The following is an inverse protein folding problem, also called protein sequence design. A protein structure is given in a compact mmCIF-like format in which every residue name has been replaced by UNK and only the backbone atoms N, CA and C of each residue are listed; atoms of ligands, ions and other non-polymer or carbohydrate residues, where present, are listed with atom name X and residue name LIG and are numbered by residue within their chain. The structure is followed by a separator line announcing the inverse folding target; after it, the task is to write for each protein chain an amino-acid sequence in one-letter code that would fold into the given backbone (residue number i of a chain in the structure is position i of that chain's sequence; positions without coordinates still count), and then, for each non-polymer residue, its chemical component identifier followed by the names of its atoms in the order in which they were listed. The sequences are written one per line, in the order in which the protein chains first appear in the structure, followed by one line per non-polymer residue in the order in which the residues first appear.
data_IF_176341522193
#
_entry.id   IF_176341522193
#
_cell.length_a   1.000
_cell.length_b   1.000
_cell.length_c   1.000
_cell.angle_alpha   90.00
_cell.angle_beta   90.00
_cell.angle_gamma   90.00
#
_symmetry.space_group_name_H-M   'P 1'
#
loop_
_entity.id
_entity.type
_entity.pdbx_description
1 polymer ?
#
# COMPACT_ATOMS: atom_id res chain seq x y z
N UNK A 1 12.54 6.59 27.95
CA UNK A 1 12.14 6.99 26.58
C UNK A 1 11.12 7.50 27.05
N UNK A 2 10.02 6.79 26.60
CA UNK A 2 8.52 7.82 26.51
C UNK A 2 7.91 8.87 27.55
N UNK A 3 8.67 8.90 28.60
CA UNK A 3 8.27 9.79 29.45
C UNK A 3 8.78 11.23 29.22
N UNK A 4 9.90 11.19 28.89
CA UNK A 4 10.91 11.91 28.54
C UNK A 4 10.34 12.82 27.20
N UNK A 5 10.12 11.76 25.89
CA UNK A 5 9.86 12.57 24.97
C UNK A 5 8.07 13.38 24.86
N UNK A 6 7.40 12.56 25.88
CA UNK A 6 6.22 13.60 26.47
C UNK A 6 6.84 14.78 27.32
N UNK A 7 7.25 15.04 27.84
CA UNK A 7 8.12 15.85 28.50
C UNK A 7 8.76 16.77 27.44
N UNK A 8 9.10 16.44 26.43
CA UNK A 8 9.93 17.39 25.39
C UNK A 8 9.08 17.83 24.58
N UNK A 9 7.96 17.12 23.90
CA UNK A 9 6.95 17.41 23.05
C UNK A 9 5.69 18.54 24.25
N UNK A 10 5.62 18.41 25.51
CA UNK A 10 5.07 19.76 26.40
C UNK A 10 5.92 20.59 26.70
N UNK A 11 7.12 20.74 26.49
CA UNK A 11 8.06 21.80 26.26
C UNK A 11 8.28 22.40 25.62
N UNK A 12 8.56 21.87 24.01
CA UNK A 12 8.75 22.68 22.88
C UNK A 12 7.61 22.81 21.56
N UNK A 13 6.10 22.46 21.88
CA UNK A 13 5.18 22.63 21.44
C UNK A 13 4.38 23.59 21.86
N UNK A 14 3.77 24.81 21.34
CA UNK A 14 3.16 25.69 21.81
C UNK A 14 2.27 24.97 21.78
N UNK A 15 1.08 24.98 23.75
CA UNK A 15 -0.36 24.81 23.42
C UNK A 15 -0.71 25.64 22.51
N UNK A 16 -1.76 25.16 21.80
CA UNK A 16 -3.31 25.68 21.17
C UNK A 16 -4.38 26.47 21.80
N UNK A 17 -4.38 27.08 21.70
CA UNK A 17 -5.97 27.76 22.18
C UNK A 17 -6.99 27.57 21.74
N UNK A 18 -7.20 26.40 20.84
CA UNK A 18 -8.15 26.04 20.10
C UNK A 18 -8.28 24.63 20.75
N UNK A 19 -9.58 24.16 20.77
CA UNK A 19 -10.25 22.96 21.33
C UNK A 19 -9.41 21.96 20.97
N UNK A 20 -9.10 20.81 22.15
CA UNK A 20 -8.08 19.79 22.08
C UNK A 20 -9.11 18.50 20.90
N UNK A 21 -10.09 18.61 20.45
CA UNK A 21 -11.17 17.95 19.83
C UNK A 21 -11.04 18.58 18.09
N UNK A 22 -10.05 19.84 17.92
CA UNK A 22 -10.49 20.62 16.55
C UNK A 22 -9.88 19.55 15.34
N UNK A 23 -8.92 18.58 15.75
CA UNK A 23 -8.25 17.20 15.26
C UNK A 23 -9.38 16.79 14.36
N UNK A 24 -10.58 16.21 14.71
CA UNK A 24 -11.92 15.26 14.43
C UNK A 24 -12.13 15.98 13.38
N UNK A 25 -11.76 17.22 13.06
CA UNK A 25 -12.12 17.71 11.43
C UNK A 25 -11.38 16.69 10.13
N UNK A 26 -10.20 16.43 10.92
CA UNK A 26 -9.40 16.06 9.71
C UNK A 26 -9.77 14.44 9.47
N UNK A 27 -10.74 13.81 10.77
CA UNK A 27 -11.27 12.55 10.12
C UNK A 27 -11.99 12.68 8.97
N UNK A 28 -12.81 13.65 9.07
CA UNK A 28 -14.12 13.97 7.93
C UNK A 28 -13.62 14.14 6.50
N UNK A 29 -12.37 14.83 6.58
CA UNK A 29 -11.46 15.00 4.98
C UNK A 29 -10.87 13.44 4.87
N UNK A 30 -10.13 13.44 5.60
CA UNK A 30 -8.80 11.97 5.69
C UNK A 30 -10.09 10.77 5.06
N UNK A 31 -11.02 10.56 5.59
CA UNK A 31 -12.08 9.48 5.79
C UNK A 31 -11.58 8.39 4.39
N UNK A 32 -11.53 8.51 3.21
CA UNK A 32 -11.01 7.70 2.20
C UNK A 32 -9.91 7.17 2.37
N UNK A 33 -8.69 8.05 3.37
CA UNK A 33 -7.47 7.36 3.44
C UNK A 33 -7.32 6.48 4.44
N UNK A 34 -8.46 6.75 5.70
CA UNK A 34 -8.06 6.10 6.29
C UNK A 34 -8.83 3.98 5.37
N UNK A 35 -9.97 4.41 4.43
CA UNK A 35 -10.73 3.13 4.59
C UNK A 35 -9.26 2.67 3.26
N UNK A 36 -8.25 3.55 2.46
CA UNK A 36 -7.91 2.77 1.94
C UNK A 36 -6.42 2.13 3.04
N UNK A 37 -6.12 2.26 3.97
CA UNK A 37 -5.38 1.94 4.52
C UNK A 37 -5.87 0.76 5.21
N UNK A 38 -7.30 0.67 5.65
CA UNK A 38 -7.12 -0.51 6.24
C UNK A 38 -7.93 -1.67 5.16
N UNK A 39 -8.84 -1.25 4.17
CA UNK A 39 -8.82 -2.27 3.04
C UNK A 39 -7.03 -3.28 2.62
N UNK A 40 -6.25 -2.21 2.29
CA UNK A 40 -5.06 -2.79 2.10
C UNK A 40 -4.00 -3.74 3.00
N UNK A 41 -4.66 -3.22 4.30
CA UNK A 41 -4.13 -4.07 5.35
C UNK A 41 -4.73 -5.25 5.19
N UNK A 42 -5.93 -5.45 5.32
CA UNK A 42 -6.90 -6.04 5.34
C UNK A 42 -6.65 -7.34 4.40
N UNK A 43 -6.42 -6.71 2.86
CA UNK A 43 -5.74 -7.70 1.75
C UNK A 43 -4.22 -7.93 2.42
N UNK A 44 -3.71 -7.39 3.07
CA UNK A 44 -2.08 -7.91 3.26
C UNK A 44 -2.05 -9.08 4.48
N UNK A 45 -3.08 -8.83 5.42
CA UNK A 45 -3.07 -9.87 6.17
C UNK A 45 -4.09 -10.91 6.53
N UNK A 46 -5.57 -10.60 5.77
CA UNK A 46 -6.05 -11.69 5.94
C UNK A 46 -5.74 -12.91 5.61
N UNK A 47 -5.00 -13.46 4.70
CA UNK A 47 -5.00 -14.66 4.44
C UNK A 47 -3.96 -15.22 5.48
N UNK A 48 -3.34 -14.78 6.04
CA UNK A 48 -2.53 -15.60 7.37
C UNK A 48 -3.67 -15.93 8.57
N UNK A 49 -5.04 -14.72 9.09
CA UNK A 49 -5.95 -14.68 9.59
C UNK A 49 -6.58 -16.08 9.59
N UNK A 50 -7.24 -16.12 7.87
CA UNK A 50 -8.27 -17.14 7.67
C UNK A 50 -7.25 -18.51 7.84
N UNK A 51 -5.90 -18.59 7.49
CA UNK A 51 -5.24 -19.83 7.42
C UNK A 51 -5.12 -20.20 8.56
N UNK A 52 -5.45 -19.47 9.80
CA UNK A 52 -5.60 -19.86 11.57
C UNK A 52 -6.66 -20.18 11.64
N UNK A 53 -7.56 -19.82 11.05
CA UNK A 53 -9.04 -20.72 11.51
C UNK A 53 -9.32 -21.90 10.46
N UNK A 54 -8.17 -22.38 9.58
CA UNK A 54 -8.26 -23.66 8.76
C UNK A 54 -7.26 -24.52 8.96
N UNK A 55 -7.42 -25.87 8.72
CA UNK A 55 -6.93 -27.16 9.04
C UNK A 55 -5.87 -27.09 9.40
N UNK A 56 -4.70 -26.17 8.87
CA UNK A 56 -3.04 -25.58 9.62
C UNK A 56 -3.34 -25.14 10.76
N UNK A 57 -4.18 -24.58 11.28
CA UNK A 57 -4.36 -23.52 12.25
C UNK A 57 -3.92 -24.54 13.59
N UNK A 58 -3.33 -23.92 14.60
CA UNK A 58 -3.01 -24.66 15.44
C UNK A 58 -3.15 -23.75 17.01
N UNK A 59 -3.85 -24.35 17.84
CA UNK A 59 -3.60 -23.17 19.49
C UNK A 59 -2.43 -23.24 20.05
N UNK A 60 -2.12 -21.93 19.79
CA UNK A 60 -1.01 -21.97 20.68
C UNK A 60 -0.93 -22.00 21.98
N UNK A 61 -1.35 -20.67 22.80
CA UNK A 61 -1.66 -21.05 24.14
C UNK A 61 -3.32 -19.69 24.13
N UNK A 62 -4.28 -20.16 24.92
CA UNK A 62 -5.82 -19.34 25.06
C UNK A 62 -6.41 -18.98 23.91
N UNK A 63 -6.31 -17.53 23.42
CA UNK A 63 -6.97 -16.97 22.23
C UNK A 63 -5.87 -16.78 21.40
N UNK A 64 -4.44 -17.55 21.45
CA UNK A 64 -3.63 -17.39 20.33
C UNK A 64 -3.65 -18.37 19.10
N UNK A 65 -4.02 -18.51 17.97
CA UNK A 65 -3.61 -19.56 17.48
C UNK A 65 -2.66 -18.97 15.84
N UNK A 66 -2.18 -20.00 15.28
CA UNK A 66 -1.16 -19.54 14.33
C UNK A 66 -1.52 -20.93 13.23
N UNK A 67 -0.91 -20.57 12.40
CA UNK A 67 -0.55 -21.84 11.10
C UNK A 67 0.87 -21.67 10.66
N UNK A 68 1.87 -22.07 11.98
CA UNK A 68 3.88 -22.58 11.20
C UNK A 68 3.84 -23.09 9.85
N UNK A 69 3.35 -24.06 9.17
CA UNK A 69 3.43 -24.03 7.95
C UNK A 69 2.98 -23.18 6.98
N UNK A 70 2.20 -22.57 7.18
CA UNK A 70 2.15 -21.12 6.56
C UNK A 70 2.78 -19.69 6.59
N UNK A 71 2.93 -19.53 8.13
CA UNK A 71 3.04 -18.28 8.33
C UNK A 71 4.74 -17.80 8.17
N UNK A 72 5.57 -18.96 8.74
CA UNK A 72 6.73 -18.78 8.63
C UNK A 72 7.31 -19.08 7.21
N UNK A 73 6.58 -19.13 5.95
CA UNK A 73 6.91 -19.55 4.59
C UNK A 73 6.66 -17.75 4.04
N UNK A 74 5.29 -17.12 4.51
CA UNK A 74 4.55 -16.04 4.80
C UNK A 74 5.52 -14.66 5.39
N UNK A 75 6.39 -15.17 6.44
CA UNK A 75 7.12 -14.04 6.90
C UNK A 75 8.54 -13.85 5.84
N UNK A 76 9.09 -14.93 5.83
CA UNK A 76 10.12 -14.89 4.92
C UNK A 76 9.56 -14.65 3.24
N UNK A 77 8.76 -15.09 2.63
CA UNK A 77 8.64 -14.22 1.67
C UNK A 77 7.64 -12.55 1.64
N UNK A 78 7.58 -11.94 2.47
CA UNK A 78 6.98 -10.85 3.02
C UNK A 78 8.67 -10.36 3.19
N UNK A 79 9.59 -10.53 3.62
CA UNK A 79 10.74 -9.76 3.79
C UNK A 79 11.36 -9.40 2.52
N UNK A 80 11.16 -10.37 1.18
CA UNK A 80 11.49 -9.90 -0.32
C UNK A 80 11.07 -8.74 -0.80
N UNK A 81 9.72 -8.06 -0.04
CA UNK A 81 9.04 -6.54 -0.32
C UNK A 81 10.22 -5.21 0.18
N UNK A 82 10.83 -5.56 0.91
CA UNK A 82 11.86 -4.37 1.86
C UNK A 82 12.45 -3.86 0.17
N UNK A 83 13.42 -4.49 -0.81
CA UNK A 83 13.97 -3.74 -1.91
C UNK A 83 13.10 -3.15 -2.39
N UNK A 84 11.77 -2.91 -2.72
CA UNK A 84 10.71 -2.02 -2.97
C UNK A 84 10.72 -1.02 -2.23
N UNK A 85 10.20 -1.05 -0.83
CA UNK A 85 9.70 -0.46 -0.03
C UNK A 85 11.21 0.75 0.05
N UNK A 86 12.50 0.32 -0.15
CA UNK A 86 13.50 0.94 0.09
C UNK A 86 13.43 1.79 -1.33
N UNK A 87 13.65 1.32 -2.27
CA UNK A 87 13.09 1.92 -3.75
C UNK A 87 12.52 2.87 -3.76
N UNK A 88 10.79 2.69 -3.38
CA UNK A 88 10.33 3.34 -3.27
C UNK A 88 10.83 5.23 -2.68
N UNK A 89 10.69 4.76 -2.08
CA UNK A 89 11.77 6.42 -0.97
C UNK A 89 12.95 7.36 -1.73
N UNK A 90 13.17 6.45 -2.60
CA UNK A 90 14.24 6.83 -3.47
C UNK A 90 14.01 7.72 -4.60
N UNK A 91 13.05 6.62 -4.97
CA UNK A 91 12.28 6.94 -6.60
C UNK A 91 11.28 8.39 -6.26
N UNK A 92 10.32 7.80 -5.05
CA UNK A 92 9.21 8.85 -5.53
C UNK A 92 9.46 10.18 -4.60
N UNK A 93 10.86 10.30 -3.91
CA UNK A 93 11.15 11.80 -2.99
C UNK A 93 12.05 12.26 -3.70
N UNK A 94 13.03 11.36 -4.26
CA UNK A 94 14.12 12.37 -4.81
C UNK A 94 13.91 12.25 -6.34
N UNK A 95 13.52 11.99 -7.29
CA UNK A 95 13.61 11.59 -8.36
C UNK A 95 12.26 12.37 -9.07
N UNK A 96 10.81 11.59 -8.62
CA UNK A 96 9.62 11.89 -8.80
C UNK A 96 9.18 13.58 -8.07
N UNK A 97 8.80 13.59 -7.00
CA UNK A 97 8.19 14.71 -6.07
C UNK A 97 9.21 15.92 -6.56
N UNK A 98 9.88 16.03 -7.03
CA UNK A 98 10.32 17.66 -7.18
C UNK A 98 10.08 18.00 -9.15
N UNK A 99 9.91 17.09 -9.81
CA UNK A 99 8.91 17.27 -11.22
C UNK A 99 7.65 17.25 -11.29
N UNK A 100 6.80 16.41 -9.91
CA UNK A 100 5.54 16.71 -9.50
C UNK A 100 5.04 18.15 -8.68
N UNK A 101 6.45 18.59 -7.72
CA UNK A 101 6.18 19.79 -7.22
C UNK A 101 5.78 20.93 -8.47
N UNK A 102 7.25 21.25 -9.43
CA UNK A 102 7.57 21.73 -10.52
C UNK A 102 6.05 21.99 -11.16
N UNK A 103 5.04 20.70 -11.75
CA UNK A 103 4.17 21.07 -12.23
C UNK A 103 3.15 21.35 -11.50
N UNK A 104 2.64 21.07 -10.30
CA UNK A 104 1.91 21.85 -9.57
C UNK A 104 2.10 23.06 -9.56
N UNK A 105 3.06 23.48 -9.18
CA UNK A 105 3.60 25.21 -8.75
C UNK A 105 3.09 26.02 -10.45
N UNK A 106 3.55 25.03 -11.26
CA UNK A 106 3.13 26.36 -12.27
C UNK A 106 1.42 26.17 -12.21
N UNK A 107 0.54 25.46 -12.01
CA UNK A 107 -0.84 25.72 -11.85
C UNK A 107 -0.90 26.69 -11.09
N UNK A 108 -0.39 26.56 -10.32
CA UNK A 108 -1.00 27.51 -8.63
C UNK A 108 -0.37 28.92 -9.27
N UNK A 109 0.74 29.12 -9.99
CA UNK A 109 1.83 30.13 -9.85
C UNK A 109 1.61 31.22 -11.11
N UNK A 110 -0.02 30.28 -11.91
CA UNK A 110 -0.20 31.24 -13.31
C UNK A 110 0.93 30.66 -14.33
N UNK A 111 1.52 30.07 -14.59
CA UNK A 111 2.84 29.17 -15.61
C UNK A 111 1.90 29.69 -17.01
N UNK A 112 3.02 29.65 -18.09
CA UNK A 112 2.31 29.77 -19.11
C UNK A 112 2.17 28.36 -19.91
N UNK A 113 1.08 28.31 -21.02
CA UNK A 113 0.04 26.80 -21.00
C UNK A 113 1.53 26.03 -21.42
N UNK A 114 2.60 26.22 -22.36
CA UNK A 114 3.61 25.32 -22.86
C UNK A 114 4.87 24.59 -21.93
N UNK A 115 4.78 25.82 -20.55
CA UNK A 115 5.83 25.18 -20.10
C UNK A 115 4.79 24.19 -18.48
N UNK A 116 3.34 24.36 -18.65
CA UNK A 116 3.04 23.45 -17.77
C UNK A 116 2.75 21.99 -18.99
N UNK A 117 2.70 21.82 -20.33
CA UNK A 117 2.93 20.96 -20.72
C UNK A 117 4.33 19.98 -20.90
N UNK A 118 5.15 20.98 -20.90
CA UNK A 118 6.66 20.53 -21.04
C UNK A 118 6.72 19.98 -19.51
N UNK A 119 6.41 20.43 -18.21
CA UNK A 119 6.34 20.01 -16.99
C UNK A 119 5.95 18.84 -17.14
N UNK A 120 4.70 18.78 -17.33
CA UNK A 120 3.39 17.32 -17.34
C UNK A 120 4.29 16.52 -18.02
N UNK A 121 4.99 16.69 -19.07
CA UNK A 121 5.94 15.59 -19.90
C UNK A 121 6.61 14.78 -19.22
N UNK A 122 7.72 15.65 -19.16
CA UNK A 122 8.57 15.50 -17.71
C UNK A 122 8.35 14.72 -16.66
N UNK A 123 7.25 14.95 -15.91
CA UNK A 123 6.77 14.29 -14.44
C UNK A 123 6.22 13.21 -15.27
N UNK A 124 5.54 12.97 -16.20
CA UNK A 124 4.83 11.51 -16.35
C UNK A 124 6.19 10.58 -17.10
N UNK A 125 7.10 11.40 -17.67
CA UNK A 125 8.29 10.43 -18.42
C UNK A 125 8.95 9.83 -16.78
N UNK A 126 9.69 10.74 -15.97
CA UNK A 126 10.29 10.08 -14.62
C UNK A 126 9.34 9.09 -13.94
N UNK A 127 7.91 9.30 -14.02
CA UNK A 127 6.94 8.78 -13.03
C UNK A 127 7.22 6.93 -14.06
N UNK A 128 6.93 6.88 -15.28
CA UNK A 128 7.58 5.61 -15.98
C UNK A 128 8.41 5.31 -15.95
N UNK A 129 9.74 5.92 -15.80
CA UNK A 129 11.09 5.59 -15.59
C UNK A 129 10.93 5.04 -14.32
N UNK A 130 10.96 5.34 -13.48
CA UNK A 130 10.76 4.80 -12.52
C UNK A 130 10.00 3.84 -11.38
N UNK A 131 8.65 3.48 -12.20
CA UNK A 131 7.91 2.54 -11.87
C UNK A 131 8.44 1.22 -12.59
N UNK A 132 9.17 1.32 -14.01
CA UNK A 132 9.69 0.37 -14.20
C UNK A 132 10.88 0.16 -13.60
N UNK A 133 11.53 0.83 -13.14
CA UNK A 133 12.58 0.32 -12.42
C UNK A 133 12.45 -0.34 -11.08
N UNK A 134 11.53 0.24 -10.71
CA UNK A 134 10.93 -0.67 -9.37
C UNK A 134 10.05 -1.88 -9.54
N UNK A 135 9.61 -2.15 -10.80
CA UNK A 135 9.09 -3.23 -10.95
C UNK A 135 9.85 -4.13 -11.62
N UNK A 136 11.10 -3.65 -12.46
CA UNK A 136 12.16 -4.87 -13.03
C UNK A 136 13.65 -5.03 -11.52
N UNK A 137 13.11 -4.20 -10.71
CA UNK A 137 13.99 -4.54 -9.24
C UNK A 137 13.33 -5.40 -8.29
N UNK A 138 12.18 -5.58 -8.44
CA UNK A 138 11.54 -6.61 -7.33
C UNK A 138 11.32 -7.56 -8.49
N UNK A 139 10.84 -7.37 -9.51
CA UNK A 139 11.14 -9.16 -10.41
C UNK A 139 12.76 -9.75 -10.19
N UNK A 140 13.37 -9.03 -10.55
CA UNK A 140 14.85 -9.28 -10.41
C UNK A 140 15.19 -10.30 -8.82
N UNK A 141 14.42 -9.48 -7.81
CA UNK A 141 14.75 -9.81 -6.57
C UNK A 141 13.81 -11.21 -5.92
N UNK A 142 12.80 -11.21 -6.92
CA UNK A 142 11.64 -12.43 -6.51
C UNK A 142 12.25 -13.21 -7.24
N UNK A 143 12.78 -13.23 -8.60
CA UNK A 143 13.77 -14.84 -9.65
C UNK A 143 14.54 -15.24 -8.90
N UNK A 144 15.76 -13.86 -8.47
CA UNK A 144 17.08 -14.24 -7.49
C UNK A 144 16.09 -15.32 -6.33
N UNK A 145 15.43 -14.76 -5.18
CA UNK A 145 15.23 -15.51 -4.32
C UNK A 145 14.59 -17.17 -4.83
N UNK A 146 13.62 -16.85 -5.99
CA UNK A 146 12.95 -18.45 -6.30
C UNK A 146 13.91 -19.20 -6.77
N UNK A 147 15.30 -18.47 -7.77
CA UNK A 147 16.10 -19.40 -8.44
C UNK A 147 17.02 -20.15 -6.68
N UNK A 148 17.31 -19.48 -5.62
CA UNK A 148 17.93 -19.47 -4.49
C UNK A 148 17.64 -20.43 -3.47
N UNK A 149 15.96 -20.50 -3.35
CA UNK A 149 14.86 -21.03 -2.53
C UNK A 149 16.01 -22.18 -1.64
N UNK A 150 16.02 -23.21 -2.54
CA UNK A 150 16.53 -24.80 -1.55
C UNK A 150 17.37 -24.23 -0.41
N UNK A 151 18.74 -23.47 -1.57
CA UNK A 151 19.55 -23.08 -0.73
C UNK A 151 19.44 -22.09 0.19
N UNK A 152 18.75 -20.87 0.51
CA UNK A 152 18.71 -20.04 1.10
C UNK A 152 17.61 -21.04 2.57
N UNK A 153 16.59 -21.44 1.92
CA UNK A 153 15.79 -22.76 3.57
C UNK A 153 16.47 -23.30 3.99
N UNK A 154 17.66 -23.89 3.19
CA UNK A 154 18.44 -25.31 4.28
C UNK A 154 19.51 -23.92 4.76
N UNK A 155 19.51 -23.40 4.72
CA UNK A 155 20.41 -22.27 5.91
C UNK A 155 19.60 -22.12 6.79
N UNK A 156 18.80 -22.06 7.05
CA UNK A 156 17.46 -21.59 8.15
C UNK A 156 16.76 -23.37 8.76
N UNK A 157 17.16 -22.87 10.01
CA UNK A 157 16.83 -24.18 10.81
C UNK A 157 15.20 -24.30 11.12
N UNK A 158 14.62 -24.25 10.48
CA UNK A 158 13.30 -24.08 10.39
C UNK A 158 12.34 -25.52 10.23
N UNK A 159 13.07 -26.14 9.68
CA UNK A 159 12.07 -27.62 9.39
C UNK A 159 11.48 -27.60 8.01
N UNK A 160 11.77 -26.65 6.89
CA UNK A 160 10.83 -26.74 5.84
C UNK A 160 10.36 -28.04 5.02
N UNK A 161 9.64 -28.26 5.12
CA UNK A 161 9.08 -29.52 4.06
C UNK A 161 8.28 -28.92 2.70
N UNK A 162 7.97 -29.96 1.96
CA UNK A 162 7.88 -29.25 0.43
C UNK A 162 6.40 -28.50 0.40
N UNK A 163 5.86 -28.62 1.62
CA UNK A 163 4.50 -28.19 1.86
C UNK A 163 4.76 -26.61 1.90
N UNK A 164 5.70 -26.24 2.64
CA UNK A 164 5.89 -24.97 3.22
C UNK A 164 6.87 -24.26 1.99
N UNK A 165 7.66 -25.34 1.06
CA UNK A 165 8.70 -24.45 0.01
C UNK A 165 7.76 -24.31 -1.09
N UNK A 166 6.75 -24.96 -1.34
CA UNK A 166 5.10 -24.58 -1.99
C UNK A 166 4.63 -23.30 -1.80
N UNK A 167 4.30 -22.53 -0.61
CA UNK A 167 3.98 -22.09 0.21
C UNK A 167 4.64 -20.71 -0.12
N UNK A 168 6.10 -20.59 0.07
CA UNK A 168 7.35 -19.87 0.22
C UNK A 168 7.17 -19.42 -1.76
N UNK A 169 7.26 -20.13 -2.44
CA UNK A 169 7.26 -19.54 -4.03
C UNK A 169 6.20 -18.78 -4.38
N UNK A 170 4.98 -19.41 -4.37
CA UNK A 170 3.61 -18.39 -4.39
C UNK A 170 3.45 -17.37 -3.84
N UNK A 171 4.22 -17.46 -2.27
CA UNK A 171 4.15 -16.21 -1.50
C UNK A 171 5.29 -15.09 -2.03
N UNK A 172 6.02 -15.27 -2.46
CA UNK A 172 6.75 -14.45 -2.90
C UNK A 172 6.94 -14.00 -4.29
N UNK A 173 6.19 -14.27 -5.06
CA UNK A 173 5.58 -14.01 -6.25
C UNK A 173 4.16 -12.72 -6.16
N UNK A 174 3.04 -13.48 -5.13
CA UNK A 174 2.15 -12.67 -4.50
C UNK A 174 2.36 -11.51 -3.77
N UNK A 175 3.60 -11.42 -3.28
CA UNK A 175 4.27 -10.04 -2.08
C UNK A 175 5.15 -9.14 -3.18
N UNK A 176 5.33 -10.11 -4.31
CA UNK A 176 6.11 -8.81 -5.29
C UNK A 176 4.77 -8.20 -5.92
N UNK A 177 4.18 -8.85 -6.26
CA UNK A 177 2.75 -8.10 -6.95
C UNK A 177 2.19 -7.21 -6.54
N UNK A 178 1.90 -7.76 -4.68
CA UNK A 178 1.42 -6.44 -4.45
C UNK A 178 2.57 -5.26 -4.11
N UNK A 179 3.53 -5.29 -3.92
CA UNK A 179 4.65 -4.42 -3.52
C UNK A 179 4.58 -3.44 -4.88
N UNK A 180 4.54 -3.80 -5.72
CA UNK A 180 4.88 -2.86 -6.92
C UNK A 180 2.90 -2.23 -6.86
N UNK A 181 2.37 -3.11 -7.07
CA UNK A 181 0.70 -2.74 -6.85
C UNK A 181 0.58 -1.54 -5.73
N UNK A 182 1.43 -1.72 -4.20
CA UNK A 182 0.87 -0.49 -3.46
C UNK A 182 2.11 0.34 -3.59
N UNK A 183 3.57 0.50 -4.37
CA UNK A 183 3.52 1.45 -4.72
C UNK A 183 3.20 2.43 -6.02
N UNK A 184 2.22 1.78 -7.10
CA UNK A 184 1.26 2.53 -7.75
C UNK A 184 -0.03 3.12 -6.87
N UNK A 185 -0.36 1.99 -5.83
CA UNK A 185 -1.53 3.21 -4.89
C UNK A 185 -0.77 4.21 -4.70
N UNK A 186 0.38 4.12 -3.99
CA UNK A 186 1.07 5.34 -3.27
C UNK A 186 1.21 6.97 -4.12
N UNK A 187 1.51 6.29 -5.17
CA UNK A 187 1.19 7.42 -6.30
C UNK A 187 -0.01 7.73 -6.56
N UNK A 188 -1.08 7.51 -6.84
CA UNK A 188 -2.35 7.63 -6.97
C UNK A 188 -2.70 8.55 -5.57
N UNK A 189 -2.36 8.24 -4.67
CA UNK A 189 -2.19 9.21 -3.22
C UNK A 189 -1.85 10.20 -3.56
N UNK A 190 -0.23 10.77 -4.31
CA UNK A 190 0.19 11.52 -4.38
C UNK A 190 -0.84 12.28 -5.33
N UNK A 191 -1.14 12.04 -6.41
CA UNK A 191 -2.29 12.77 -7.57
C UNK A 191 -3.59 12.97 -6.50
N UNK A 192 -3.78 12.77 -5.57
CA UNK A 192 -4.97 12.80 -4.88
C UNK A 192 -6.14 12.22 -5.28
N UNK A 193 -5.77 11.16 -5.84
CA UNK A 193 -7.17 10.22 -6.45
C UNK A 193 -7.41 9.54 -5.39
N UNK A 194 -8.34 10.24 -4.51
CA UNK A 194 -8.77 8.86 -3.17
C UNK A 194 -9.92 7.68 -3.66
N UNK A 195 -10.75 8.35 -4.35
CA UNK A 195 -11.45 7.41 -4.98
C UNK A 195 -11.18 6.58 -6.10
N UNK A 196 -10.22 6.43 -6.78
CA UNK A 196 -9.51 5.33 -7.02
C UNK A 196 -8.14 4.53 -6.48
N UNK A 197 -7.77 4.78 -5.30
CA UNK A 197 -6.91 4.45 -3.92
C UNK A 197 -8.15 3.48 -3.39
N UNK A 198 -9.63 3.29 -2.84
CA UNK A 198 -10.13 3.21 -1.78
C UNK A 198 -10.49 1.63 -2.58
N UNK A 199 -11.01 2.19 -4.18
CA UNK A 199 -11.62 1.23 -5.06
C UNK A 199 -10.51 -0.29 -5.36
N UNK A 200 -9.44 0.35 -5.80
CA UNK A 200 -8.13 -0.81 -5.34
C UNK A 200 -8.13 -1.53 -4.34
N UNK A 201 -7.58 -0.70 -3.30
CA UNK A 201 -7.64 -1.57 -2.17
C UNK A 201 -9.05 -2.25 -1.57
N UNK A 202 -10.23 -1.76 -1.75
CA UNK A 202 -11.07 -2.40 -1.58
C UNK A 202 -11.14 -4.07 -2.25
N UNK A 203 -10.86 -3.61 -4.27
CA UNK A 203 -10.43 -4.81 -4.59
C UNK A 203 -9.55 -6.04 -3.72
N UNK A 204 -8.67 -5.72 -2.90
CA UNK A 204 -7.14 -6.03 -2.78
C UNK A 204 -8.23 -6.64 -1.71
N UNK A 205 -8.68 -6.24 -1.17
CA UNK A 205 -8.83 -6.89 0.38
C UNK A 205 -10.06 -7.74 0.03
N UNK A 206 -11.36 -7.75 -0.85
CA UNK A 206 -12.19 -8.71 -0.94
C UNK A 206 -11.46 -9.86 -1.81
N UNK A 207 -10.55 -9.56 -2.81
CA UNK A 207 -10.24 -10.72 -3.54
C UNK A 207 -9.17 -11.43 -2.60
N UNK A 208 -8.29 -10.68 -2.12
CA UNK A 208 -7.58 -11.39 -1.57
C UNK A 208 -7.83 -12.41 -0.31
N UNK A 209 -9.11 -12.07 0.30
CA UNK A 209 -9.61 -12.54 1.19
C UNK A 209 -10.78 -14.05 0.90
N UNK A 210 -11.64 -12.86 -0.14
CA UNK A 210 -12.51 -14.43 -0.47
C UNK A 210 -11.85 -15.57 -1.81
N UNK A 211 -10.71 -15.30 -2.25
CA UNK A 211 -10.18 -16.38 -3.04
C UNK A 211 -9.57 -17.66 -1.87
N UNK A 212 -8.72 -16.84 -1.14
CA UNK A 212 -8.07 -17.21 0.47
C UNK A 212 -9.42 -18.08 0.80
N UNK A 213 -10.32 -17.92 1.56
CA UNK A 213 -11.34 -18.48 1.93
C UNK A 213 -12.14 -19.16 0.83
N UNK A 214 -12.17 -19.07 -0.30
CA UNK A 214 -12.08 -20.46 -0.92
C UNK A 214 -11.32 -21.39 -1.18
N UNK A 215 -10.04 -20.94 -1.27
CA UNK A 215 -9.21 -22.12 -1.23
C UNK A 215 -8.74 -23.04 -0.02
N UNK A 216 -9.71 -22.45 1.33
CA UNK A 216 -9.47 -23.42 2.10
C UNK A 216 -10.62 -24.92 1.98
N UNK A 217 -11.72 -24.61 0.94
CA UNK A 217 -12.71 -25.54 0.30
C UNK A 217 -11.83 -26.74 -0.60
N UNK A 218 -10.40 -26.22 -0.97
CA UNK A 218 -9.35 -27.05 -1.68
C UNK A 218 -8.70 -27.82 -1.02
N UNK A 219 -7.43 -28.57 -1.37
CA UNK A 219 -6.04 -29.33 -1.00
C UNK A 219 -5.57 -27.99 -0.53
N UNK A 220 -4.80 -28.68 1.03
CA UNK A 220 -4.02 -27.61 1.79
C UNK A 220 -2.82 -26.73 0.73
N UNK A 221 -2.49 -27.78 -0.41
CA UNK A 221 -1.28 -27.37 -1.47
C UNK A 221 -1.83 -26.10 -2.03
N UNK A 222 -2.76 -25.77 -1.84
CA UNK A 222 -3.59 -24.19 -3.08
C UNK A 222 -3.56 -23.14 -2.02
N UNK A 223 -3.10 -23.30 -0.48
CA UNK A 223 -3.96 -22.06 0.21
C UNK A 223 -3.06 -20.67 -0.31
N UNK A 224 -1.89 -20.69 -0.55
CA UNK A 224 -0.95 -19.76 -0.75
C UNK A 224 -1.39 -19.05 -2.35
N UNK A 225 -2.69 -19.13 -3.06
CA UNK A 225 -2.91 -19.07 -4.33
C UNK A 225 -3.80 -17.50 -3.96
N UNK A 226 -5.18 -17.70 -3.24
CA UNK A 226 -5.82 -17.27 -2.99
C UNK A 226 -4.74 -15.20 -2.57
N UNK A 227 -3.97 -15.57 -1.89
CA UNK A 227 -3.02 -14.17 -1.90
C UNK A 227 -2.71 -13.78 -3.30
N UNK A 228 -2.29 -14.64 -4.02
CA UNK A 228 -1.01 -14.10 -4.92
C UNK A 228 -2.45 -13.68 -6.21
N UNK A 229 -4.18 -14.20 -6.17
CA UNK A 229 -4.36 -13.89 -7.84
C UNK A 229 -4.97 -12.48 -7.07
N UNK A 230 -5.30 -12.41 -5.84
CA UNK A 230 -5.65 -11.03 -5.06
C UNK A 230 -4.23 -10.08 -5.31
N UNK A 231 -3.53 -10.24 -4.99
CA UNK A 231 -2.18 -9.28 -5.20
C UNK A 231 -2.08 -8.96 -7.01
N UNK A 232 -2.05 -9.91 -7.74
CA UNK A 232 -2.06 -9.50 -9.11
C UNK A 232 -3.52 -8.93 -9.59
N UNK A 233 -4.56 -8.91 -8.94
CA UNK A 233 -5.93 -8.00 -9.60
C UNK A 233 -5.64 -6.79 -8.97
N UNK A 234 -5.07 -6.74 -7.19
CA UNK A 234 -4.66 -5.44 -6.96
C UNK A 234 -3.46 -4.33 -8.41
N UNK A 235 -2.38 -5.33 -8.43
CA UNK A 235 -1.38 -4.46 -9.39
C UNK A 235 -2.68 -4.26 -10.59
N UNK A 236 -3.38 -4.86 -11.02
CA UNK A 236 -3.57 -4.59 -12.66
C UNK A 236 -4.83 -3.75 -12.04
N UNK A 237 -5.64 -3.59 -11.20
CA UNK A 237 -6.66 -2.52 -10.76
C UNK A 237 -5.88 -1.02 -10.39
N UNK A 238 -4.47 -1.39 -9.53
CA UNK A 238 -4.05 0.27 -9.53
C UNK A 238 -3.37 0.76 -10.99
N UNK A 239 -2.66 -0.03 -11.71
CA UNK A 239 -2.21 0.11 -13.55
C UNK A 239 -3.09 0.65 -14.18
N UNK A 240 -4.11 0.00 -14.01
CA UNK A 240 -5.11 0.18 -14.88
C UNK A 240 -6.05 2.08 -14.31
N UNK A 241 -5.90 1.96 -13.26
CA UNK A 241 -6.08 3.64 -12.53
C UNK A 241 -5.53 4.44 -12.76
N UNK A 242 -4.38 4.44 -12.60
CA UNK A 242 -3.06 5.53 -12.88
C UNK A 242 -2.91 5.86 -14.24
N UNK A 243 -3.11 4.52 -15.33
CA UNK A 243 -3.10 4.91 -16.61
C UNK A 243 -4.42 6.05 -16.63
N UNK A 244 -5.50 5.64 -16.74
CA UNK A 244 -6.55 6.03 -16.84
C UNK A 244 -6.78 7.24 -16.16
N UNK A 245 -5.86 7.96 -15.22
CA UNK A 245 -5.77 8.75 -14.52
C UNK A 245 -4.51 9.85 -15.00
N UNK A 246 -3.71 9.63 -15.43
CA UNK A 246 -2.57 10.41 -16.39
C UNK A 246 -2.70 10.45 -17.75
N UNK A 247 -3.94 9.59 -18.24
CA UNK A 247 -3.95 10.40 -19.67
C UNK A 247 -5.12 11.54 -19.64
N UNK A 248 -5.84 11.69 -18.37
CA UNK A 248 -6.78 13.10 -18.29
C UNK A 248 -6.47 14.05 -17.35
N UNK A 249 -4.90 13.73 -16.68
CA UNK A 249 -4.17 14.66 -16.06
C UNK A 249 -4.62 16.30 -15.77
N UNK A 250 -4.37 17.57 -16.76
CA UNK A 250 -5.01 18.35 -16.69
C UNK A 250 -5.69 18.73 -16.49
N UNK A 251 -7.31 17.74 -17.22
CA UNK A 251 -8.43 18.30 -16.48
C UNK A 251 -8.68 17.27 -15.14
N UNK A 252 -8.25 16.33 -14.56
CA UNK A 252 -8.52 16.12 -13.45
C UNK A 252 -7.48 17.28 -12.15
N UNK A 253 -6.59 17.79 -12.39
CA UNK A 253 -5.82 18.65 -11.51
C UNK A 253 -6.91 20.14 -11.52
N UNK A 254 -6.80 20.39 -12.63
CA UNK A 254 -8.06 21.84 -12.84
C UNK A 254 -9.47 21.37 -12.26
N UNK A 255 -10.02 20.14 -12.15
CA UNK A 255 -10.99 20.04 -11.74
C UNK A 255 -11.27 19.50 -10.31
N UNK A 256 -10.24 19.45 -9.54
CA UNK A 256 -9.82 19.02 -7.99
C UNK A 256 -9.55 20.57 -7.57
N UNK A 257 -8.74 21.53 -8.20
CA UNK A 257 -9.24 22.87 -7.22
C UNK A 257 -10.57 23.41 -7.34
N UNK A 258 -10.97 23.77 -5.68
CA UNK A 258 -11.83 24.07 -5.08
C UNK A 258 -12.00 25.57 -5.48
N UNK A 259 -12.79 26.10 -6.39
CA UNK A 259 -13.11 27.38 -6.75
C UNK A 259 -13.63 28.06 -5.57
N UNK A 260 -14.20 27.62 -4.23
CA UNK A 260 -14.31 28.26 -3.39
C UNK A 260 -13.70 27.37 -2.19
N UNK A 261 -13.44 27.73 -1.20
CA UNK A 261 -12.78 26.86 0.08
C UNK A 261 -13.87 26.13 0.68
N UNK A 262 -14.85 25.34 0.61
CA UNK A 262 -15.59 25.10 1.60
C UNK A 262 -15.31 24.31 2.49
N UNK A 263 -15.48 24.41 3.67
CA UNK A 263 -15.53 24.03 4.94
C UNK A 263 -16.11 23.07 5.09
N UNK A 264 -16.00 21.53 4.29
CA UNK A 264 -16.86 20.42 4.88
C UNK A 264 -16.78 20.44 6.18
N UNK A 265 -18.18 20.78 7.17
CA UNK A 265 -18.99 20.29 8.43
C UNK A 265 -18.98 18.97 8.28
N UNK A 266 -18.32 17.63 8.41
CA UNK A 266 -18.71 16.66 8.36
C UNK A 266 -19.18 16.07 9.88
N UNK A 267 -19.28 14.80 10.24
CA UNK A 267 -20.24 14.23 11.86
C UNK A 267 -19.32 14.77 12.92
N UNK A 268 -17.87 14.20 12.48
CA UNK A 268 -17.18 14.52 13.13
C UNK A 268 -16.41 15.77 13.85
N UNK A 269 -16.34 16.99 12.70
CA UNK A 269 -16.55 18.06 12.86
C UNK A 269 -17.16 18.78 13.60
N UNK A 270 -18.45 18.42 13.83
CA UNK A 270 -19.34 18.62 14.80
C UNK A 270 -19.25 17.98 15.79
N UNK A 271 -19.35 16.75 15.86
CA UNK A 271 -18.66 16.52 17.12
C UNK A 271 -17.75 17.12 18.19
N UNK A 272 -16.94 17.23 17.05
CA UNK A 272 -15.65 17.95 17.92
C UNK A 272 -15.62 19.52 18.10
N UNK A 273 -16.93 20.07 17.91
CA UNK A 273 -16.86 21.78 18.54
C UNK A 273 -18.21 21.20 19.37
N UNK A 274 -19.05 20.55 19.42
CA UNK A 274 -19.69 20.25 20.86
C UNK A 274 -18.69 19.84 22.25
N UNK A 275 -17.69 18.88 21.84
CA UNK A 275 -16.87 18.22 23.27
C UNK A 275 -15.53 20.00 23.34
#
# INVERSE_FOLDING_TARGET
MMVWDVVLLYRYFPQSEESPWTFLRWVDVFLPLAFTGLCTNIGLFAHLVICWAGPLGVQVKGLFYGAPYYDVPALIAFLTILVTSVNFVVSVEVNFYPKYRNYYSLFNDGGVVGDIVTAEEEMLAVLNRELRFTALKQLFVTAAVLSLVNTLLALLPLGFNDLMHGYFRTLCVGYGLYAVGNTILMILLYFTDYGGAVAAAAVFAVSASGLTALSMAFDPAFYGFGFLIGAALFYLVTLFRLDVFTANLPYRVLGQQPIVAETKSGRFTRLGLFL
#
